data_IF_312275055789
#
_entry.id   IF_312275055789
#
_cell.length_a   1.000
_cell.length_b   1.000
_cell.length_c   1.000
_cell.angle_alpha   90.00
_cell.angle_beta   90.00
_cell.angle_gamma   90.00
#
_symmetry.space_group_name_H-M   'P 1'
#
loop_
_entity.id
_entity.type
_entity.pdbx_description
1 polymer ?
#
# COMPACT_ATOMS: atom_id res chain seq x y z
N UNK A 1 -8.66 -10.53 -0.56
CA UNK A 1 -9.02 -8.76 -0.10
C UNK A 1 -10.51 -8.68 -0.57
N UNK A 2 -11.52 -8.19 0.21
CA UNK A 2 -12.65 -7.65 -0.15
C UNK A 2 -12.87 -6.40 -0.58
N UNK A 3 -13.57 -6.43 -1.81
CA UNK A 3 -13.46 -4.98 -2.43
C UNK A 3 -15.03 -4.28 -2.22
N UNK A 4 -14.70 -2.63 -1.29
CA UNK A 4 -16.41 -2.63 -1.48
C UNK A 4 -17.37 -2.53 -3.11
N UNK A 5 -18.61 -2.70 -2.47
CA UNK A 5 -19.51 -2.79 -3.19
C UNK A 5 -19.94 -1.29 -4.12
N UNK A 6 -20.38 -1.27 -5.26
CA UNK A 6 -20.65 -0.46 -5.98
C UNK A 6 -22.11 -0.29 -5.73
N UNK A 7 -22.99 1.07 -5.30
CA UNK A 7 -23.93 1.20 -5.71
C UNK A 7 -24.86 1.42 -6.90
N UNK A 8 -25.99 1.61 -6.84
CA UNK A 8 -26.53 1.80 -8.59
C UNK A 8 -26.31 2.64 -9.09
N UNK A 9 -25.48 3.57 -8.80
CA UNK A 9 -24.65 4.54 -9.44
C UNK A 9 -23.40 4.47 -9.93
N UNK A 10 -22.93 3.15 -9.44
CA UNK A 10 -21.16 2.87 -9.76
C UNK A 10 -20.43 3.61 -8.95
N UNK A 11 -20.81 4.29 -7.80
CA UNK A 11 -20.50 4.71 -6.62
C UNK A 11 -19.91 3.78 -5.53
N UNK A 12 -18.57 3.39 -5.33
CA UNK A 12 -18.42 2.22 -4.15
C UNK A 12 -18.53 2.78 -3.04
N UNK A 13 -19.08 1.77 -2.35
CA UNK A 13 -19.65 2.46 -0.69
C UNK A 13 -18.00 2.02 0.04
N UNK A 14 -18.02 3.44 0.87
CA UNK A 14 -16.59 3.15 1.73
C UNK A 14 -17.16 4.16 2.64
N UNK A 15 -15.85 3.97 3.71
CA UNK A 15 -16.24 4.83 5.00
C UNK A 15 -16.10 6.20 5.07
N UNK A 16 -16.10 6.74 3.77
CA UNK A 16 -15.96 8.08 3.23
C UNK A 16 -16.84 8.50 2.33
N UNK A 17 -17.87 7.77 2.13
CA UNK A 17 -18.94 8.08 1.05
C UNK A 17 -20.36 8.95 2.00
N UNK A 18 -20.41 9.89 1.23
CA UNK A 18 -21.77 10.82 1.66
C UNK A 18 -21.58 11.53 2.96
N UNK A 19 -20.57 11.86 3.52
CA UNK A 19 -20.10 12.60 4.97
C UNK A 19 -20.30 13.75 5.02
N UNK A 20 -21.13 14.22 6.28
CA UNK A 20 -20.96 15.56 6.48
C UNK A 20 -19.19 16.08 7.00
N UNK A 21 -19.44 17.32 6.57
CA UNK A 21 -18.40 18.04 6.60
C UNK A 21 -17.17 18.15 7.28
N UNK A 22 -17.60 18.27 9.26
CA UNK A 22 -16.83 17.66 10.12
C UNK A 22 -16.14 16.31 10.04
N UNK A 23 -16.89 15.61 9.56
CA UNK A 23 -16.53 13.87 9.66
C UNK A 23 -15.65 13.96 8.27
N UNK A 24 -15.58 14.56 6.96
CA UNK A 24 -14.58 14.55 6.63
C UNK A 24 -13.42 15.05 6.41
N UNK A 25 -13.02 16.55 7.35
CA UNK A 25 -12.47 16.69 8.00
C UNK A 25 -11.29 15.94 8.73
N UNK A 26 -12.11 15.26 9.17
CA UNK A 26 -11.45 14.16 10.55
C UNK A 26 -11.12 12.98 9.37
N UNK A 27 -11.46 12.79 9.01
CA UNK A 27 -11.47 11.51 8.10
C UNK A 27 -10.05 11.94 7.23
N UNK A 28 -9.87 13.07 6.50
CA UNK A 28 -8.73 13.51 5.67
C UNK A 28 -7.67 13.36 6.35
N UNK A 29 -7.99 13.83 7.60
CA UNK A 29 -6.72 14.04 8.85
C UNK A 29 -5.90 12.46 9.11
N UNK A 30 -7.34 11.86 9.47
CA UNK A 30 -6.74 10.49 9.18
C UNK A 30 -6.08 9.76 8.47
N UNK A 31 -6.63 9.91 7.03
CA UNK A 31 -5.87 9.14 6.05
C UNK A 31 -4.03 10.15 5.57
N UNK A 32 -4.12 11.43 5.98
CA UNK A 32 -2.81 11.72 5.91
C UNK A 32 -1.66 11.92 6.97
N UNK A 33 -2.38 11.12 8.23
CA UNK A 33 -1.47 10.96 9.64
C UNK A 33 -1.33 9.64 8.96
N UNK A 34 -2.32 8.25 8.78
CA UNK A 34 -1.66 7.03 7.46
C UNK A 34 -0.37 6.96 6.63
N UNK A 35 -0.96 8.20 6.11
CA UNK A 35 0.44 8.62 4.85
C UNK A 35 1.56 9.29 5.55
N UNK A 36 1.38 9.85 6.20
CA UNK A 36 2.83 10.46 7.19
C UNK A 36 3.58 9.38 7.43
N UNK A 37 2.62 7.91 8.36
CA UNK A 37 3.61 7.29 8.62
C UNK A 37 3.88 5.88 7.70
N UNK A 38 3.18 5.73 6.95
CA UNK A 38 3.49 4.33 5.85
C UNK A 38 4.10 4.62 4.30
N UNK A 39 4.39 6.07 4.12
CA UNK A 39 5.06 6.43 3.31
C UNK A 39 6.59 7.03 3.34
N UNK A 40 7.08 6.13 3.58
CA UNK A 40 9.15 6.15 4.41
C UNK A 40 9.43 6.60 3.35
N UNK A 41 9.20 6.64 1.73
CA UNK A 41 11.01 6.89 1.24
C UNK A 41 11.35 8.10 0.95
N UNK A 42 12.57 8.28 0.55
CA UNK A 42 13.04 9.45 0.45
C UNK A 42 12.57 10.70 -0.36
N UNK A 43 11.39 10.18 -1.36
CA UNK A 43 10.59 10.82 -1.81
C UNK A 43 9.12 11.10 -1.75
N UNK A 44 8.53 10.54 -0.10
CA UNK A 44 7.78 11.09 0.47
C UNK A 44 8.32 11.48 1.52
N UNK A 45 9.33 11.68 1.74
CA UNK A 45 9.72 12.95 2.94
C UNK A 45 8.89 14.36 2.92
N UNK A 46 8.34 14.99 2.11
CA UNK A 46 7.56 16.34 2.10
C UNK A 46 6.16 15.65 2.98
N UNK A 47 5.57 15.15 2.61
CA UNK A 47 4.25 14.20 3.65
C UNK A 47 4.27 14.51 5.07
N UNK A 48 5.49 14.34 5.89
CA UNK A 48 5.71 14.15 6.96
C UNK A 48 5.51 16.21 7.66
N UNK A 49 6.12 16.34 6.80
CA UNK A 49 6.82 17.93 7.07
C UNK A 49 5.29 18.53 7.00
N UNK A 50 4.52 18.44 5.88
CA UNK A 50 3.65 18.87 5.65
C UNK A 50 2.20 18.83 6.69
N UNK A 51 2.32 17.41 7.03
CA UNK A 51 1.63 17.08 7.73
C UNK A 51 1.82 17.65 9.50
N UNK A 52 2.75 17.75 9.48
CA UNK A 52 3.31 18.69 10.90
C UNK A 52 2.78 20.18 10.89
N UNK A 53 3.00 20.49 9.90
CA UNK A 53 2.93 22.31 9.31
C UNK A 53 1.57 22.23 9.44
N UNK A 54 0.76 21.65 8.76
CA UNK A 54 -0.92 21.94 8.74
C UNK A 54 -1.62 21.40 10.38
N UNK A 55 -1.21 20.18 11.58
CA UNK A 55 -1.47 20.41 12.62
C UNK A 55 -1.07 21.34 13.26
N UNK A 56 0.00 22.14 13.02
CA UNK A 56 0.25 23.47 13.74
C UNK A 56 -0.52 24.52 13.17
N UNK A 57 -0.44 24.74 11.83
CA UNK A 57 -1.47 25.90 11.72
C UNK A 57 -2.76 26.16 11.64
N UNK A 58 -3.93 24.83 11.33
CA UNK A 58 -5.08 24.47 11.30
C UNK A 58 -5.35 23.73 12.47
N UNK A 59 -4.85 23.97 13.87
CA UNK A 59 -5.13 23.43 15.10
C UNK A 59 -6.36 23.91 15.60
N UNK A 60 -6.55 25.13 15.82
CA UNK A 60 -7.93 25.72 16.50
C UNK A 60 -8.99 25.31 15.43
N UNK A 61 -9.30 24.67 13.88
CA UNK A 61 -10.55 24.43 13.32
C UNK A 61 -10.19 23.08 13.47
N UNK A 62 -8.81 22.08 13.56
CA UNK A 62 -8.81 20.80 13.94
C UNK A 62 -9.90 20.60 15.32
N UNK A 63 -9.34 20.97 16.39
CA UNK A 63 -10.10 21.14 17.58
C UNK A 63 -11.63 21.12 17.94
N UNK A 64 -11.54 22.49 16.89
CA UNK A 64 -13.12 22.14 16.82
C UNK A 64 -13.78 21.00 16.16
N UNK A 65 -13.42 20.73 14.78
CA UNK A 65 -13.96 19.67 14.46
C UNK A 65 -14.09 18.55 15.47
N UNK A 66 -13.05 17.61 16.61
CA UNK A 66 -12.92 17.11 16.99
C UNK A 66 -13.95 17.10 18.24
N UNK A 67 -14.16 18.10 18.50
CA UNK A 67 -15.54 18.64 19.91
C UNK A 67 -16.84 18.36 19.28
N UNK A 68 -16.98 18.52 18.02
CA UNK A 68 -18.54 18.13 17.25
C UNK A 68 -18.29 16.91 17.09
N UNK A 69 -17.48 16.32 16.48
CA UNK A 69 -17.32 14.36 16.85
C UNK A 69 -17.68 13.97 17.90
N UNK A 70 -16.88 14.69 18.55
CA UNK A 70 -17.45 13.71 20.13
C UNK A 70 -18.65 14.04 20.61
N UNK A 71 -18.96 15.54 20.45
CA UNK A 71 -20.76 15.61 20.77
C UNK A 71 -21.37 14.97 19.65
N UNK A 72 -21.24 14.19 18.45
CA UNK A 72 -21.95 13.65 17.64
C UNK A 72 -22.40 12.05 18.58
N UNK A 73 -21.00 11.81 18.45
CA UNK A 73 -20.99 9.55 18.94
C UNK A 73 -21.18 9.91 20.14
N UNK A 74 -21.26 11.02 21.38
CA UNK A 74 -22.02 10.86 22.39
C UNK A 74 -23.96 10.93 22.38
N UNK A 75 -24.47 12.05 21.39
CA UNK A 75 -25.66 11.83 20.84
C UNK A 75 -26.35 10.19 20.35
N UNK A 76 -25.46 9.76 19.31
CA UNK A 76 -25.95 8.45 19.01
C UNK A 76 -25.69 7.38 19.71
N UNK A 77 -24.76 7.78 20.94
CA UNK A 77 -24.93 6.44 22.03
C UNK A 77 -26.19 6.75 23.46
N UNK A 78 -26.91 8.19 22.97
CA UNK A 78 -28.08 8.00 23.91
C UNK A 78 -27.48 9.02 25.14
N UNK A 79 -26.48 9.63 24.96
CA UNK A 79 -25.68 11.02 25.74
C UNK A 79 -24.49 10.28 26.52
N UNK A 80 -24.57 8.48 26.54
CA UNK A 80 -23.65 8.02 27.87
C UNK A 80 -22.18 8.43 27.23
N UNK A 81 -21.53 9.04 28.13
CA UNK A 81 -20.17 9.61 27.85
C UNK A 81 -19.71 8.22 27.19
N UNK A 82 -19.44 7.38 28.38
CA UNK A 82 -18.52 6.26 27.68
C UNK A 82 -19.03 5.31 26.45
N UNK A 83 -20.04 5.27 26.43
CA UNK A 83 -20.85 4.55 25.26
C UNK A 83 -20.07 5.58 23.91
N UNK A 84 -19.92 6.51 24.21
CA UNK A 84 -20.01 7.26 23.02
C UNK A 84 -18.18 7.43 22.57
N UNK A 85 -17.97 7.35 23.41
CA UNK A 85 -16.65 7.12 23.44
C UNK A 85 -15.67 5.91 22.44
N UNK A 86 -16.70 4.59 23.15
CA UNK A 86 -16.31 3.06 22.97
C UNK A 86 -16.91 3.20 20.99
N UNK A 87 -17.90 4.16 20.16
CA UNK A 87 -18.23 4.68 19.33
C UNK A 87 -17.29 5.11 18.29
N UNK A 88 -16.76 6.10 18.76
CA UNK A 88 -16.20 6.77 18.13
C UNK A 88 -14.75 6.23 17.97
N UNK A 89 -14.50 5.00 18.84
CA UNK A 89 -12.83 4.48 18.97
C UNK A 89 -13.09 3.21 18.33
N UNK A 90 -14.10 2.50 17.61
CA UNK A 90 -14.81 1.66 16.79
C UNK A 90 -14.45 2.01 15.54
N UNK A 91 -15.38 3.45 15.02
CA UNK A 91 -15.54 3.96 14.14
C UNK A 91 -13.89 4.34 13.06
N UNK A 92 -13.11 4.92 14.36
CA UNK A 92 -11.66 5.57 14.23
C UNK A 92 -11.24 4.16 13.94
N UNK A 93 -11.03 3.28 14.31
CA UNK A 93 -10.34 1.88 14.01
C UNK A 93 -10.47 1.11 12.49
N UNK A 94 -11.92 1.60 12.16
CA UNK A 94 -12.40 1.33 10.81
C UNK A 94 -11.93 2.22 9.98
N UNK A 95 -12.09 3.24 9.98
CA UNK A 95 -11.00 4.11 9.43
C UNK A 95 -9.77 4.05 9.39
N UNK A 96 -8.94 3.74 10.42
CA UNK A 96 -7.34 3.63 10.44
C UNK A 96 -6.85 2.36 9.63
N UNK A 97 -8.01 1.63 9.43
CA UNK A 97 -7.85 -0.21 9.30
C UNK A 97 -8.37 0.14 7.53
N UNK A 98 -8.97 1.16 6.96
CA UNK A 98 -9.25 1.69 5.46
C UNK A 98 -8.12 2.02 4.75
N UNK A 99 -7.77 2.95 5.47
CA UNK A 99 -6.28 3.77 4.97
C UNK A 99 -5.25 3.06 4.85
N UNK A 100 -5.04 2.00 6.53
CA UNK A 100 -3.76 0.94 5.98
C UNK A 100 -3.45 -0.28 5.17
N UNK A 101 -4.64 -0.11 4.16
CA UNK A 101 -4.97 -0.99 3.28
C UNK A 101 -3.32 -1.03 2.25
N UNK A 102 -2.95 -2.28 2.66
CA UNK A 102 -1.07 -2.38 1.89
C UNK A 102 -1.27 -2.55 0.47
N UNK A 103 -2.47 -3.21 -0.19
CA UNK A 103 -2.13 -3.14 -1.80
C UNK A 103 -2.83 -1.40 -2.29
N UNK A 104 -3.49 -0.37 -1.62
CA UNK A 104 -3.87 0.53 -1.81
C UNK A 104 -2.75 1.71 -1.80
N UNK A 105 -1.52 1.14 -0.47
CA UNK A 105 -0.88 2.54 -0.43
C UNK A 105 0.05 3.01 -1.42
N UNK A 106 0.54 2.50 -2.30
CA UNK A 106 1.19 3.11 -2.77
C UNK A 106 0.41 4.65 -4.03
N UNK A 107 -0.90 4.39 -4.10
CA UNK A 107 -1.48 4.97 -4.68
C UNK A 107 -2.09 6.26 -3.49
N UNK A 108 -2.17 5.51 -2.61
CA UNK A 108 -2.31 6.60 -1.26
C UNK A 108 -0.91 7.54 -1.10
N UNK A 109 0.30 7.24 -0.88
CA UNK A 109 1.40 7.77 -1.22
C UNK A 109 1.72 9.00 -2.25
N UNK A 110 1.77 8.14 -3.56
CA UNK A 110 1.41 9.28 -4.54
C UNK A 110 0.20 10.55 -4.36
N UNK A 111 -0.84 10.21 -3.74
CA UNK A 111 -1.74 11.60 -3.65
C UNK A 111 -1.80 12.29 -2.69
N UNK A 112 -0.85 11.61 -1.32
CA UNK A 112 -0.43 12.24 -0.44
C UNK A 112 0.49 13.13 -0.52
N UNK A 113 1.53 12.60 -1.66
CA UNK A 113 2.95 13.54 -1.55
C UNK A 113 1.95 14.54 -2.10
N UNK A 114 1.28 14.70 -3.50
CA UNK A 114 0.78 15.58 -3.85
C UNK A 114 0.19 16.92 -3.31
N UNK A 115 -0.73 16.22 -2.17
CA UNK A 115 -1.51 16.74 -1.31
C UNK A 115 -0.79 17.50 -0.53
N UNK A 116 0.61 17.33 -0.33
CA UNK A 116 1.72 17.79 0.66
C UNK A 116 1.82 18.83 0.26
N UNK A 117 2.88 18.66 -1.08
CA UNK A 117 3.72 19.51 -1.72
C UNK A 117 2.41 20.92 -2.58
N UNK A 118 1.31 20.93 -2.44
CA UNK A 118 0.43 21.71 -2.49
C UNK A 118 0.31 22.59 -1.31
N UNK A 119 0.40 22.03 -0.10
CA UNK A 119 -0.29 22.46 0.97
C UNK A 119 1.39 23.41 1.54
N UNK A 120 2.26 22.86 1.61
CA UNK A 120 3.37 23.14 1.52
C UNK A 120 3.91 24.64 0.12
N UNK A 121 3.17 24.70 -0.79
CA UNK A 121 3.44 25.62 -1.97
C UNK A 121 2.56 26.82 -1.40
N UNK A 122 1.62 26.27 -1.01
CA UNK A 122 0.96 27.80 -0.57
C UNK A 122 -0.31 27.34 0.49
N UNK A 123 -0.54 27.54 1.73
CA UNK A 123 -1.21 27.39 2.75
C UNK A 123 -3.06 27.81 2.42
N UNK A 124 -3.70 26.73 2.15
CA UNK A 124 -5.09 27.08 1.91
C UNK A 124 -5.71 28.10 2.94
N UNK A 125 -6.24 29.39 2.25
CA UNK A 125 -7.50 30.46 3.01
C UNK A 125 -8.67 29.55 3.57
N UNK A 126 -9.23 28.45 3.03
CA UNK A 126 -10.27 28.14 3.56
C UNK A 126 -9.45 26.30 3.88
N UNK A 127 -8.79 26.38 4.97
CA UNK A 127 -8.64 24.69 5.12
C UNK A 127 -9.60 23.80 4.67
N UNK A 128 -11.35 23.81 6.08
CA UNK A 128 -12.20 23.12 5.57
C UNK A 128 -12.56 22.26 4.16
N UNK A 129 -12.41 23.45 2.84
CA UNK A 129 -12.22 22.91 1.46
C UNK A 129 -11.57 22.15 0.83
N UNK A 130 -9.96 22.69 1.40
CA UNK A 130 -8.95 21.64 1.21
C UNK A 130 -8.99 20.58 1.54
N UNK A 131 -9.71 20.44 3.11
CA UNK A 131 -9.42 18.99 3.96
C UNK A 131 -10.52 17.94 2.76
N UNK A 132 -11.67 18.60 2.35
CA UNK A 132 -12.68 17.77 2.14
C UNK A 132 -12.14 17.62 0.42
N UNK A 133 -11.84 18.47 -0.29
CA UNK A 133 -11.51 17.81 -1.73
C UNK A 133 -10.14 16.95 -1.40
N UNK A 134 -9.34 17.31 -0.66
CA UNK A 134 -7.83 15.77 -0.04
C UNK A 134 -8.87 15.10 0.18
N UNK A 135 -9.62 14.63 1.00
CA UNK A 135 -10.48 13.18 0.69
C UNK A 135 -11.16 12.88 -0.30
N UNK A 136 -11.69 13.64 -1.15
CA UNK A 136 -12.09 13.06 -2.20
C UNK A 136 -10.36 12.74 -3.02
N UNK A 137 -9.41 13.28 -3.38
CA UNK A 137 -8.46 12.22 -3.93
C UNK A 137 -7.86 11.48 -3.31
N UNK A 138 -7.91 11.45 -1.88
CA UNK A 138 -7.59 10.19 -1.23
C UNK A 138 -8.28 9.01 -1.58
N UNK A 139 -9.98 9.24 -1.36
CA UNK A 139 -11.04 8.28 -2.10
C UNK A 139 -10.54 7.81 -3.81
N UNK A 140 -9.96 8.69 -4.56
CA UNK A 140 -9.99 7.98 -6.02
C UNK A 140 -8.72 7.82 -5.64
N UNK A 141 -7.89 7.32 -5.16
CA UNK A 141 -6.13 6.74 -4.81
C UNK A 141 -7.00 5.09 -5.05
N UNK A 142 -7.72 5.09 -3.60
CA UNK A 142 -8.48 3.93 -3.50
C UNK A 142 -8.85 3.10 -4.62
N UNK A 143 -10.16 4.06 -5.33
CA UNK A 143 -10.67 3.86 -6.53
C UNK A 143 -9.86 3.50 -8.01
N UNK A 144 -8.41 3.72 -7.71
CA UNK A 144 -7.62 3.55 -8.51
C UNK A 144 -6.89 2.31 -8.76
N UNK A 145 -7.00 2.00 -7.31
CA UNK A 145 -6.54 0.63 -6.73
C UNK A 145 -7.72 -0.41 -6.84
N UNK A 146 -8.91 -0.26 -6.62
CA UNK A 146 -10.33 -1.28 -7.00
C UNK A 146 -9.70 -1.47 -8.10
N UNK A 147 -10.67 -0.08 -9.00
CA UNK A 147 -10.57 -0.89 -10.48
C UNK A 147 -9.71 -1.03 -11.37
N UNK A 148 -8.21 -1.03 -11.08
CA UNK A 148 -7.10 -2.08 -11.11
C UNK A 148 -6.88 -3.44 -11.11
N UNK A 149 -7.22 -3.51 -9.80
CA UNK A 149 -7.74 -4.79 -9.36
C UNK A 149 -8.54 -5.89 -9.96
N UNK A 150 -9.75 -4.98 -10.05
CA UNK A 150 -10.64 -5.81 -10.69
C UNK A 150 -10.74 -6.02 -12.41
N UNK A 151 -10.01 -5.27 -13.13
CA UNK A 151 -9.52 -6.13 -14.23
C UNK A 151 -8.64 -6.97 -13.91
N UNK A 152 -7.72 -6.54 -13.22
CA UNK A 152 -6.73 -7.74 -12.47
C UNK A 152 -7.26 -9.18 -12.72
N UNK A 153 -8.06 -9.30 -11.98
CA UNK A 153 -8.94 -10.79 -11.57
C UNK A 153 -9.84 -11.00 -12.77
N UNK A 154 -10.58 -10.04 -13.78
CA UNK A 154 -11.00 -10.52 -15.21
C UNK A 154 -9.54 -11.22 -15.98
N UNK A 155 -8.92 -10.53 -16.33
CA UNK A 155 -7.35 -10.68 -17.28
C UNK A 155 -6.36 -12.79 -16.49
N UNK A 156 -6.54 -12.21 -14.97
CA UNK A 156 -6.37 -13.58 -14.38
C UNK A 156 -7.61 -14.70 -14.56
N UNK A 157 -8.37 -14.22 -14.46
CA UNK A 157 -9.82 -16.02 -15.04
C UNK A 157 -9.62 -16.12 -16.36
N UNK A 158 -9.51 -15.05 -17.45
CA UNK A 158 -9.29 -15.22 -19.18
C UNK A 158 -8.21 -16.12 -19.03
N UNK A 159 -7.32 -15.49 -18.54
CA UNK A 159 -5.79 -16.44 -18.70
C UNK A 159 -5.85 -18.41 -17.98
N UNK A 160 -6.35 -18.02 -16.72
CA UNK A 160 -6.59 -19.66 -16.85
C UNK A 160 -7.72 -20.19 -17.28
N UNK A 161 -8.43 -19.78 -17.85
CA UNK A 161 -9.65 -20.79 -18.86
C UNK A 161 -8.96 -20.78 -20.37
N UNK A 162 -7.73 -19.81 -20.74
CA UNK A 162 -7.18 -20.47 -22.02
C UNK A 162 -6.03 -21.21 -21.24
N UNK A 163 -5.31 -21.03 -20.72
CA UNK A 163 -3.77 -21.60 -20.26
C UNK A 163 -3.81 -22.80 -18.85
N UNK A 164 -4.32 -22.12 -17.60
CA UNK A 164 -4.73 -23.02 -16.32
C UNK A 164 -4.01 -24.27 -16.60
N UNK A 165 -5.13 -25.33 -17.92
CA UNK A 165 -4.94 -26.91 -17.66
C UNK A 165 -3.27 -26.73 -18.05
N UNK A 166 -2.43 -26.01 -18.79
CA UNK A 166 -1.41 -26.24 -19.10
C UNK A 166 -0.45 -25.97 -18.11
N UNK A 167 -0.54 -25.11 -17.21
CA UNK A 167 0.24 -24.11 -16.78
C UNK A 167 0.20 -24.12 -15.22
N UNK A 168 -0.98 -24.83 -15.00
CA UNK A 168 -1.50 -24.64 -13.54
C UNK A 168 -2.58 -23.17 -13.37
N UNK A 169 -3.36 -22.87 -12.74
CA UNK A 169 -3.88 -21.71 -12.45
C UNK A 169 -3.07 -20.73 -12.13
N UNK A 170 -3.51 -19.27 -11.92
CA UNK A 170 -2.79 -18.14 -11.93
C UNK A 170 -3.28 -18.24 -9.85
N UNK A 171 -1.96 -18.31 -9.62
CA UNK A 171 -1.64 -17.79 -8.01
C UNK A 171 -1.98 -16.45 -7.90
N UNK A 172 -2.44 -15.76 -7.06
CA UNK A 172 -2.30 -14.33 -6.59
C UNK A 172 -1.02 -14.67 -5.48
N UNK A 173 -0.12 -13.89 -6.29
CA UNK A 173 1.09 -13.72 -5.46
C UNK A 173 2.41 -14.50 -5.13
N UNK A 174 2.69 -15.44 -6.22
CA UNK A 174 3.46 -16.23 -7.11
C UNK A 174 3.18 -15.89 -8.10
N UNK A 175 4.47 -15.35 -8.66
CA UNK A 175 4.77 -15.02 -10.64
C UNK A 175 5.65 -16.45 -10.52
N UNK A 176 5.26 -17.22 -11.41
CA UNK A 176 6.13 -18.36 -11.88
C UNK A 176 6.99 -17.89 -12.81
N UNK A 177 8.69 -17.05 -13.06
CA UNK A 177 8.76 -16.60 -13.57
C UNK A 177 9.77 -18.23 -14.74
N UNK A 178 9.36 -18.12 -16.14
CA UNK A 178 9.83 -19.01 -16.63
C UNK A 178 10.61 -18.09 -17.58
N UNK A 179 11.98 -18.41 -17.39
CA UNK A 179 13.25 -18.09 -18.28
C UNK A 179 14.80 -18.34 -18.06
N UNK A 180 15.56 -18.45 -18.24
CA UNK A 180 17.18 -18.58 -18.17
C UNK A 180 17.72 -17.50 -16.59
N UNK A 181 18.41 -17.82 -15.80
CA UNK A 181 18.62 -16.94 -14.84
C UNK A 181 19.05 -16.36 -15.38
N UNK A 182 19.84 -15.64 -16.31
CA UNK A 182 20.01 -14.16 -16.67
C UNK A 182 18.84 -13.11 -16.64
N UNK A 183 17.61 -13.73 -17.39
CA UNK A 183 16.47 -13.20 -17.36
C UNK A 183 15.57 -13.08 -16.42
N UNK A 184 16.20 -13.78 -15.34
CA UNK A 184 15.41 -13.86 -13.76
C UNK A 184 16.17 -12.60 -13.06
N UNK A 185 17.47 -12.87 -13.65
CA UNK A 185 18.17 -11.79 -12.81
C UNK A 185 17.67 -10.10 -13.15
N UNK A 186 18.01 -9.95 -15.30
CA UNK A 186 17.23 -9.13 -15.10
C UNK A 186 16.08 -8.04 -14.78
N UNK A 187 15.07 -9.50 -14.19
CA UNK A 187 13.72 -8.68 -14.02
C UNK A 187 13.35 -8.24 -12.67
N UNK A 188 14.52 -8.51 -12.25
CA UNK A 188 14.70 -8.00 -10.28
C UNK A 188 14.25 -8.41 -9.76
N UNK A 189 14.03 -10.39 -9.49
CA UNK A 189 13.85 -11.18 -9.01
C UNK A 189 14.43 -12.15 -8.41
N UNK A 190 15.92 -11.82 -8.70
CA UNK A 190 17.07 -12.05 -7.80
C UNK A 190 17.57 -11.30 -6.92
N UNK A 191 17.17 -10.71 -6.13
CA UNK A 191 18.18 -9.83 -4.89
C UNK A 191 18.42 -10.78 -3.86
N UNK A 192 17.96 -11.95 -3.54
CA UNK A 192 18.89 -12.68 -2.47
C UNK A 192 18.85 -13.55 -2.77
N UNK A 193 20.02 -13.97 -3.52
CA UNK A 193 21.01 -15.03 -3.96
C UNK A 193 20.46 -16.74 -3.82
N UNK A 194 19.38 -16.84 -4.11
CA UNK A 194 18.51 -17.97 -3.91
C UNK A 194 18.50 -18.75 -5.36
N UNK A 195 19.34 -18.55 -6.36
CA UNK A 195 19.56 -20.36 -7.62
C UNK A 195 21.49 -19.59 -7.43
N UNK A 196 21.91 -20.98 -6.71
CA UNK A 196 23.17 -20.69 -6.92
C UNK A 196 23.71 -21.00 -8.64
N UNK A 197 24.57 -20.51 -8.84
CA UNK A 197 24.99 -20.62 -10.26
C UNK A 197 25.44 -21.85 -10.62
N UNK A 198 25.19 -23.18 -10.18
CA UNK A 198 25.45 -24.42 -10.14
C UNK A 198 24.44 -25.12 -9.60
N UNK A 199 23.21 -25.49 -9.79
CA UNK A 199 22.06 -25.74 -9.10
C UNK A 199 22.55 -28.07 -9.33
N UNK A 200 22.43 -28.34 -8.56
CA UNK A 200 22.56 -29.74 -8.62
C UNK A 200 21.33 -30.36 -9.10
N UNK A 201 21.12 -30.62 -10.23
CA UNK A 201 20.02 -31.36 -10.81
C UNK A 201 19.49 -32.19 -11.01
N UNK A 202 18.39 -33.08 -10.79
CA UNK A 202 18.10 -34.24 -10.71
C UNK A 202 16.77 -34.38 -12.02
N UNK A 203 17.20 -35.06 -12.90
CA UNK A 203 16.43 -35.38 -14.03
C UNK A 203 14.81 -36.26 -13.93
N UNK A 204 14.22 -35.86 -13.73
CA UNK A 204 12.60 -36.25 -13.80
C UNK A 204 12.38 -37.51 -14.79
N UNK A 205 12.00 -38.62 -14.03
CA UNK A 205 12.27 -39.62 -14.36
C UNK A 205 11.04 -39.80 -16.11
N UNK A 206 10.11 -39.34 -15.86
CA UNK A 206 9.04 -39.37 -16.93
C UNK A 206 9.19 -37.86 -17.89
N UNK A 207 9.11 -37.24 -17.74
CA UNK A 207 9.34 -36.01 -18.83
C UNK A 207 10.65 -35.35 -19.18
N UNK A 208 12.21 -36.10 -18.44
CA UNK A 208 13.60 -35.56 -18.62
C UNK A 208 13.94 -34.26 -18.62
N UNK A 209 12.61 -33.56 -17.66
CA UNK A 209 13.24 -32.13 -17.34
C UNK A 209 14.37 -32.10 -16.19
N UNK A 210 15.09 -31.55 -16.22
CA UNK A 210 15.92 -31.31 -15.30
C UNK A 210 15.51 -29.77 -13.94
N UNK A 211 14.99 -31.01 -12.91
CA UNK A 211 14.30 -30.23 -11.76
C UNK A 211 15.48 -29.86 -10.76
N UNK A 212 16.04 -28.17 -10.63
CA UNK A 212 17.24 -27.90 -9.73
C UNK A 212 16.69 -28.28 -8.41
N UNK A 213 17.47 -28.93 -7.49
CA UNK A 213 17.78 -28.97 -6.10
C UNK A 213 17.80 -27.44 -5.24
N UNK A 214 17.40 -26.44 -4.84
CA UNK A 214 17.88 -25.30 -4.02
C UNK A 214 17.61 -25.98 -2.91
N UNK A 215 19.16 -26.03 -1.84
CA UNK A 215 18.98 -26.18 -0.47
C UNK A 215 18.28 -25.14 -0.22
N UNK A 216 17.56 -24.98 0.98
CA UNK A 216 16.58 -24.10 1.74
C UNK A 216 17.77 -24.16 2.79
N UNK A 217 18.41 -22.93 3.22
CA UNK A 217 19.19 -22.50 4.47
C UNK A 217 17.59 -21.64 5.09
N UNK A 218 17.15 -22.93 6.71
CA UNK A 218 16.72 -22.53 7.19
C UNK A 218 16.72 -21.33 8.19
N UNK A 219 17.99 -20.78 7.97
CA UNK A 219 18.58 -19.98 9.12
C UNK A 219 18.22 -18.01 8.21
N UNK A 220 17.66 -18.10 6.85
CA UNK A 220 18.04 -16.82 6.34
C UNK A 220 16.26 -16.44 6.20
N UNK A 221 16.07 -15.06 7.02
CA UNK A 221 14.39 -14.54 6.99
C UNK A 221 14.52 -13.70 5.93
N UNK A 222 13.09 -14.69 5.61
CA UNK A 222 12.30 -14.05 4.48
C UNK A 222 11.99 -12.78 4.11
N UNK A 223 12.51 -12.03 3.20
CA UNK A 223 11.83 -10.66 2.96
C UNK A 223 11.02 -10.38 1.81
N UNK A 224 10.10 -10.15 1.89
CA UNK A 224 8.66 -10.10 0.16
C UNK A 224 9.72 -9.18 -0.72
N UNK A 225 9.70 -9.78 -1.70
CA UNK A 225 10.12 -9.27 -2.79
C UNK A 225 8.95 -8.25 -3.16
N UNK A 226 10.02 -6.98 -3.35
CA UNK A 226 8.77 -5.82 -3.74
C UNK A 226 9.51 -5.22 -4.92
N UNK A 227 8.77 -5.03 -6.07
CA UNK A 227 9.45 -4.98 -7.60
C UNK A 227 9.67 -2.93 -7.90
N UNK A 228 10.92 -3.56 -8.91
CA UNK A 228 11.42 -2.29 -8.97
C UNK A 228 10.83 -1.37 -9.45
N UNK A 229 11.01 0.39 -9.30
CA UNK A 229 9.75 1.17 -9.94
C UNK A 229 10.12 1.13 -11.40
N UNK A 230 9.73 1.63 -12.57
CA UNK A 230 10.60 1.81 -14.46
C UNK A 230 11.43 2.82 -14.24
N UNK A 231 11.79 4.19 -13.31
CA UNK A 231 12.79 4.91 -13.33
C UNK A 231 13.28 5.09 -12.52
N UNK A 232 13.84 4.33 -11.93
CA UNK A 232 15.09 3.83 -10.43
C UNK A 232 16.27 3.08 -11.38
N UNK A 233 17.30 3.95 -11.24
CA UNK A 233 18.73 3.52 -11.05
C UNK A 233 19.21 2.90 -10.30
N UNK A 234 18.99 1.46 -10.26
CA UNK A 234 19.88 0.85 -8.77
C UNK A 234 21.36 1.25 -9.03
N UNK A 235 21.92 1.90 -7.86
CA UNK A 235 23.29 2.32 -7.79
C UNK A 235 24.04 0.71 -6.85
N UNK A 236 24.41 -0.08 -7.78
CA UNK A 236 24.77 -1.21 -6.99
C UNK A 236 26.32 -0.71 -6.52
N UNK A 237 26.65 -0.95 -4.85
CA UNK A 237 27.62 -0.48 -4.53
C UNK A 237 28.66 -1.82 -4.55
N UNK A 238 30.39 -1.10 -4.86
CA UNK A 238 31.24 -2.32 -5.22
C UNK A 238 31.38 -3.17 -4.06
N UNK A 239 31.80 -4.24 -4.60
CA UNK A 239 32.01 -5.84 -3.57
C UNK A 239 33.05 -5.42 -2.73
N UNK A 240 33.06 -6.06 -1.98
CA UNK A 240 33.53 -6.39 -0.82
C UNK A 240 35.24 -6.76 -1.61
N UNK A 241 36.64 -6.22 -1.15
CA UNK A 241 38.10 -6.50 -1.67
C UNK A 241 38.12 -7.94 -0.76
N UNK A 242 38.38 -8.97 -1.87
CA UNK A 242 39.36 -10.34 -1.30
C UNK A 242 40.77 -10.25 -0.43
N UNK A 243 40.49 -10.17 0.72
CA UNK A 243 41.87 -9.95 1.10
C UNK A 243 42.18 -11.20 2.37
N UNK A 244 42.81 -11.93 1.59
CA UNK A 244 43.14 -12.81 3.15
C UNK A 244 43.20 -13.65 3.75
N UNK A 245 42.65 -15.16 4.03
CA UNK A 245 42.49 -15.51 4.92
C UNK A 245 43.17 -17.11 4.24
N UNK A 246 44.21 -16.91 4.57
CA UNK A 246 45.36 -18.26 4.50
C UNK A 246 46.02 -18.15 6.11
N UNK A 247 45.42 -18.60 7.04
CA UNK A 247 46.10 -18.70 8.24
C UNK A 247 45.93 -19.90 8.82
N UNK A 248 45.33 -20.85 9.15
CA UNK A 248 45.61 -21.53 10.17
C UNK A 248 45.49 -22.90 10.36
#
# INVERSE_FOLDING_TARGET
>A
MTIPREDAFGIRQTINTALPEDEAIWHFRAGWNVAALNCQRDIHAPILDAYGEMLQQENDILRGVNQRIDARFREEAGGERRAGIRLREAHSTELYNYYASPAARRYLCATALDVANEYLTARPDNFPLFATQGLQRFEMAFEQFYTAYEAYQVASSEWDARYGARYGGSQPGWVAIYGTPAQQQAAGVAVTGLVPADPVVVPDQETGAAIPVIPVDDTQNRTPVVQPLPDETVVVPPAPAEDDEASE
#
